data_IF_334411159016
#
_entry.id   IF_334411159016
#
_cell.length_a   1.000
_cell.length_b   1.000
_cell.length_c   1.000
_cell.angle_alpha   90.00
_cell.angle_beta   90.00
_cell.angle_gamma   90.00
#
_symmetry.space_group_name_H-M   'P 1'
#
loop_
_entity.id
_entity.type
_entity.pdbx_description
1 polymer ?
#
# COMPACT_ATOMS: atom_id res chain seq x y z
N UNK A 1 10.26 33.11 -1.68
CA UNK A 1 10.52 31.72 -1.02
C UNK A 1 9.06 30.91 -0.83
N UNK A 2 8.45 30.30 -1.66
CA UNK A 2 7.35 29.46 -0.99
C UNK A 2 8.02 28.49 -0.51
N UNK A 3 7.66 28.42 1.21
CA UNK A 3 8.21 26.88 1.73
C UNK A 3 7.16 25.56 1.15
N UNK A 4 8.43 24.74 0.70
CA UNK A 4 7.75 23.39 0.13
C UNK A 4 7.73 22.81 1.46
N UNK A 5 6.43 22.90 2.16
CA UNK A 5 5.84 22.30 3.05
C UNK A 5 5.38 20.90 2.68
N UNK A 6 6.25 19.97 2.64
CA UNK A 6 5.99 18.32 2.00
C UNK A 6 4.84 18.31 3.04
N UNK A 7 4.18 17.37 2.60
CA UNK A 7 2.74 16.97 3.18
C UNK A 7 3.21 16.02 4.42
N UNK A 8 3.28 15.97 5.77
CA UNK A 8 3.54 15.56 6.85
C UNK A 8 2.94 14.17 6.49
N UNK A 9 3.31 13.09 6.20
CA UNK A 9 3.06 12.04 6.13
C UNK A 9 2.25 11.31 7.38
N UNK A 10 1.26 10.81 7.61
CA UNK A 10 1.18 10.05 8.97
C UNK A 10 1.47 9.33 9.05
N UNK A 11 2.45 9.37 10.14
CA UNK A 11 3.64 8.05 10.82
C UNK A 11 2.48 7.59 11.33
N UNK A 12 2.88 6.13 10.83
CA UNK A 12 2.46 5.07 11.85
C UNK A 12 2.07 5.47 13.63
N UNK A 13 1.44 4.41 14.30
CA UNK A 13 1.45 4.96 15.69
C UNK A 13 2.75 4.19 16.62
N UNK A 14 3.45 3.41 15.85
CA UNK A 14 5.21 3.21 15.63
C UNK A 14 5.75 4.08 15.26
N UNK A 15 5.58 5.33 14.96
CA UNK A 15 6.42 6.79 14.21
C UNK A 15 6.78 6.43 13.21
N UNK A 16 6.56 5.12 12.48
CA UNK A 16 7.51 4.73 11.37
C UNK A 16 6.21 5.67 10.10
N UNK A 17 7.58 5.92 8.93
CA UNK A 17 6.50 6.69 7.93
C UNK A 17 6.17 6.26 7.46
N UNK A 18 4.64 6.24 6.76
CA UNK A 18 3.57 4.95 5.78
C UNK A 18 3.46 5.79 4.39
N UNK A 19 3.55 5.33 3.25
CA UNK A 19 3.36 5.85 1.95
C UNK A 19 2.66 5.12 1.21
N UNK A 20 1.00 5.26 0.40
CA UNK A 20 1.31 4.77 -1.16
C UNK A 20 1.92 4.23 -1.90
N UNK A 21 1.66 2.97 -2.20
CA UNK A 21 3.00 2.01 -3.24
C UNK A 21 2.98 3.38 -4.21
N UNK A 22 1.88 4.25 -5.50
CA UNK A 22 2.29 5.22 -5.81
C UNK A 22 3.45 6.29 -5.41
N UNK A 23 3.76 6.84 -4.63
CA UNK A 23 4.43 7.70 -3.88
C UNK A 23 5.59 7.29 -3.39
N UNK A 24 5.55 5.71 -3.00
CA UNK A 24 7.35 4.90 -2.99
C UNK A 24 8.19 5.00 -3.92
N UNK A 25 7.07 4.31 -5.48
CA UNK A 25 7.57 3.83 -6.10
C UNK A 25 8.42 5.32 -7.17
N UNK A 26 7.67 6.37 -6.77
CA UNK A 26 8.13 7.74 -7.46
C UNK A 26 9.73 8.33 -6.43
N UNK A 27 9.75 8.07 -5.17
CA UNK A 27 10.36 8.29 -4.18
C UNK A 27 11.40 7.62 -4.73
N UNK A 28 11.41 6.20 -4.78
CA UNK A 28 12.26 5.36 -4.88
C UNK A 28 13.00 5.39 -6.62
N UNK A 29 12.54 6.14 -7.16
CA UNK A 29 12.84 6.18 -8.69
C UNK A 29 12.32 4.81 -9.24
N UNK A 30 11.61 4.25 -8.98
CA UNK A 30 11.04 2.61 -9.59
C UNK A 30 10.30 2.81 -11.19
N UNK A 31 10.96 2.44 -11.88
CA UNK A 31 10.31 2.73 -13.25
C UNK A 31 8.92 1.59 -13.39
N UNK A 32 8.54 1.29 -12.67
CA UNK A 32 7.08 0.17 -11.98
C UNK A 32 5.87 1.26 -11.62
N UNK A 33 5.05 1.28 -12.49
CA UNK A 33 3.65 1.73 -12.23
C UNK A 33 2.90 0.55 -11.19
N UNK A 34 2.43 1.55 -9.97
CA UNK A 34 1.38 1.22 -9.55
C UNK A 34 0.44 -0.29 -9.48
N UNK A 35 0.17 -0.05 -11.06
CA UNK A 35 -0.63 -1.12 -11.07
C UNK A 35 0.71 -2.89 -11.26
N UNK A 36 1.60 -2.21 -11.94
CA UNK A 36 2.38 -3.92 -11.94
C UNK A 36 2.72 -3.90 -10.88
N UNK A 37 3.41 -2.86 -10.13
CA UNK A 37 3.23 -3.43 -8.58
C UNK A 37 2.63 -4.54 -7.93
N UNK A 38 1.30 -3.54 -8.36
CA UNK A 38 0.21 -4.57 -7.32
C UNK A 38 0.21 -5.78 -7.76
N UNK A 39 0.01 -5.88 -8.77
CA UNK A 39 0.12 -7.45 -9.83
C UNK A 39 1.07 -8.31 -9.19
N UNK A 40 2.32 -7.91 -8.80
CA UNK A 40 3.51 -8.37 -8.89
C UNK A 40 3.19 -8.84 -7.61
N UNK A 41 3.12 -7.79 -6.32
CA UNK A 41 2.81 -8.11 -4.92
C UNK A 41 1.27 -9.19 -4.63
N UNK A 42 0.24 -9.02 -5.33
CA UNK A 42 -0.33 -10.00 -5.56
C UNK A 42 -0.14 -11.25 -6.38
N UNK A 43 0.43 -11.37 -6.81
CA UNK A 43 1.05 -13.07 -7.24
C UNK A 43 2.56 -13.01 -6.49
N UNK A 44 3.30 -12.47 -5.47
CA UNK A 44 4.16 -13.29 -4.33
C UNK A 44 3.37 -13.45 -3.51
N UNK A 45 2.11 -13.14 -3.51
CA UNK A 45 1.03 -13.46 -1.96
C UNK A 45 1.86 -12.19 -0.93
N UNK A 46 2.08 -11.46 -1.47
CA UNK A 46 2.14 -10.00 -0.81
C UNK A 46 1.04 -9.08 -0.41
N UNK A 47 0.49 -9.03 -1.28
CA UNK A 47 -0.97 -8.73 -1.48
C UNK A 47 -1.91 -9.77 -1.52
N UNK A 48 -3.27 -9.32 -1.55
CA UNK A 48 -4.35 -10.59 -1.25
C UNK A 48 -5.92 -9.36 -2.01
N UNK A 49 -6.39 -10.10 -2.73
CA UNK A 49 -7.86 -9.25 -3.12
C UNK A 49 -8.88 -10.03 -2.23
N UNK A 50 -9.46 -9.36 -0.88
CA UNK A 50 -10.80 -9.38 -0.47
C UNK A 50 -11.86 -9.22 -0.29
N UNK A 51 -12.99 -9.60 -0.55
CA UNK A 51 -14.20 -9.20 -0.19
C UNK A 51 -14.74 -8.77 0.50
N UNK A 52 -15.38 -7.85 0.68
CA UNK A 52 -16.77 -7.52 1.33
C UNK A 52 -18.13 -6.65 0.94
N UNK A 53 -19.14 -7.36 1.68
CA UNK A 53 -20.61 -7.06 1.38
C UNK A 53 -20.53 -5.78 1.51
N UNK A 54 -20.75 -4.57 0.78
CA UNK A 54 -21.10 -3.28 0.36
C UNK A 54 -21.82 -2.48 1.25
N UNK A 55 -21.25 -1.78 2.44
CA UNK A 55 -22.17 -1.33 3.29
C UNK A 55 -23.22 -0.29 3.19
N UNK A 56 -23.09 0.48 1.39
CA UNK A 56 -23.59 1.15 0.88
C UNK A 56 -24.77 0.35 -0.22
N UNK A 57 -24.30 -0.35 -0.62
CA UNK A 57 -25.30 -1.15 -2.28
C UNK A 57 -25.48 -2.50 -1.28
N UNK A 58 -26.73 -3.08 -0.70
CA UNK A 58 -26.97 -4.52 -0.70
C UNK A 58 -27.13 -5.33 -1.82
N UNK A 59 -26.36 -6.08 -1.61
CA UNK A 59 -26.09 -7.20 -2.56
C UNK A 59 -24.48 -7.03 -3.45
N UNK A 60 -24.13 -5.79 -3.44
CA UNK A 60 -22.99 -5.93 -3.84
C UNK A 60 -21.66 -6.26 -3.22
N UNK A 61 -20.93 -6.88 -3.75
CA UNK A 61 -19.61 -7.60 -3.39
C UNK A 61 -18.84 -6.56 -3.56
N UNK A 62 -17.59 -5.84 -2.79
CA UNK A 62 -16.56 -5.15 -3.15
C UNK A 62 -15.01 -5.78 -2.77
N UNK A 63 -14.57 -5.78 -3.90
CA UNK A 63 -13.24 -6.12 -3.76
C UNK A 63 -12.33 -4.89 -3.26
N UNK A 64 -11.51 -5.43 -2.56
CA UNK A 64 -10.13 -4.43 -2.04
C UNK A 64 -9.11 -5.28 -1.83
N UNK A 65 -8.09 -4.59 -1.85
CA UNK A 65 -6.51 -5.16 -1.99
C UNK A 65 -6.26 -4.99 -0.15
N UNK A 66 -5.42 -6.10 0.30
CA UNK A 66 -4.82 -6.20 1.85
C UNK A 66 -3.69 -6.73 1.72
N UNK A 67 -2.54 -6.03 2.55
CA UNK A 67 -1.42 -6.68 2.70
C UNK A 67 -1.26 -8.32 3.84
N UNK A 68 -1.19 -8.96 3.40
CA UNK A 68 -1.41 -10.42 3.65
C UNK A 68 -0.41 -10.17 5.05
N UNK A 69 0.06 -11.33 5.92
CA UNK A 69 0.89 -11.51 6.96
C UNK A 69 2.27 -11.42 6.73
N UNK A 70 2.72 -11.52 5.05
CA UNK A 70 3.93 -11.39 4.61
C UNK A 70 4.10 -9.72 4.26
N UNK A 71 3.16 -9.67 3.91
CA UNK A 71 3.03 -8.25 3.31
C UNK A 71 2.87 -7.25 4.14
N UNK A 72 2.22 -7.63 5.86
CA UNK A 72 2.52 -6.82 6.94
C UNK A 72 3.85 -6.40 7.47
N UNK A 73 5.10 -7.27 7.12
CA UNK A 73 6.85 -6.69 7.55
C UNK A 73 6.29 -5.27 6.59
N UNK A 74 6.46 -5.22 5.12
CA UNK A 74 6.84 -4.06 4.90
C UNK A 74 5.59 -3.07 4.33
N UNK A 75 5.00 -2.68 5.60
CA UNK A 75 3.80 -2.00 5.15
C UNK A 75 2.11 -2.48 6.63
N UNK A 76 1.38 -1.21 6.45
CA UNK A 76 0.30 -1.41 7.19
C UNK A 76 -1.52 -1.41 7.04
N UNK A 77 -2.09 -2.20 6.86
CA UNK A 77 -3.24 -1.89 6.43
C UNK A 77 -4.22 -0.97 7.29
N UNK A 78 -4.24 0.19 6.59
CA UNK A 78 -5.00 1.61 7.23
C UNK A 78 -6.11 1.67 6.94
N UNK A 79 -7.11 1.06 7.79
CA UNK A 79 -8.47 1.00 7.53
C UNK A 79 -9.14 2.56 7.44
N UNK A 80 -9.44 2.70 6.63
CA UNK A 80 -10.29 3.54 6.24
C UNK A 80 -11.33 4.19 7.15
N UNK A 81 -11.73 5.51 7.58
CA UNK A 81 -12.80 5.71 8.47
C UNK A 81 -14.14 5.75 7.97
N UNK A 82 -13.78 6.56 6.38
CA UNK A 82 -15.36 6.41 5.81
C UNK A 82 -15.94 5.44 4.80
N UNK A 83 -14.67 4.55 4.32
CA UNK A 83 -15.30 3.60 3.89
C UNK A 83 -14.93 2.07 4.15
N UNK A 84 -15.61 1.25 4.89
CA UNK A 84 -14.88 0.08 6.08
C UNK A 84 -14.20 -1.14 4.91
N UNK A 85 -12.92 -0.28 4.37
CA UNK A 85 -11.99 -1.05 3.34
C UNK A 85 -10.45 -0.66 3.91
N UNK A 86 -9.65 -1.27 3.87
CA UNK A 86 -8.32 -1.21 4.11
C UNK A 86 -7.53 -0.45 3.50
N UNK A 87 -6.91 0.14 3.26
CA UNK A 87 -5.90 0.63 2.34
C UNK A 87 -4.50 0.25 2.21
N UNK A 88 -3.83 -0.61 1.67
CA UNK A 88 -2.29 -1.01 2.50
C UNK A 88 -1.58 -0.19 1.75
N UNK A 89 -0.73 0.50 2.89
CA UNK A 89 0.31 1.28 3.51
C UNK A 89 1.46 0.39 3.27
N UNK A 90 2.58 1.08 2.59
CA UNK A 90 4.11 0.76 3.03
C UNK A 90 4.83 1.42 3.71
N UNK A 91 5.92 1.02 4.37
CA UNK A 91 6.86 1.77 5.40
C UNK A 91 7.98 2.07 4.25
N UNK A 92 8.45 3.20 4.14
CA UNK A 92 9.69 3.76 3.61
C UNK A 92 11.15 3.19 3.79
N UNK A 93 11.14 2.62 5.23
CA UNK A 93 12.54 2.41 5.36
C UNK A 93 12.46 0.63 5.05
N UNK A 94 11.70 0.13 4.89
CA UNK A 94 11.30 -1.25 4.34
C UNK A 94 10.79 -1.32 2.81
N UNK A 95 10.53 -0.39 1.94
CA UNK A 95 10.03 -0.46 0.55
C UNK A 95 10.70 -0.98 -0.48
N UNK A 96 12.44 -0.29 0.21
CA UNK A 96 13.51 -0.77 -0.29
C UNK A 96 14.02 -1.92 -0.91
N UNK A 97 13.84 -2.54 0.12
CA UNK A 97 13.76 -4.13 0.40
C UNK A 97 12.40 -5.01 -0.09
N UNK A 98 11.67 -4.61 -0.01
CA UNK A 98 10.30 -5.39 -0.36
C UNK A 98 10.63 -4.89 -1.96
N UNK A 99 11.03 -3.81 -2.99
CA UNK A 99 11.26 -3.14 -4.30
C UNK A 99 12.62 -4.67 -4.77
N UNK A 100 13.79 -4.97 -3.94
CA UNK A 100 14.46 -5.62 -4.15
C UNK A 100 14.15 -7.08 -4.79
N UNK A 101 13.35 -7.41 -3.35
CA UNK A 101 12.93 -8.79 -3.36
C UNK A 101 11.90 -9.33 -4.19
N UNK A 102 10.68 -8.43 -4.52
CA UNK A 102 9.79 -8.77 -5.05
C UNK A 102 9.37 -7.73 -6.52
N UNK A 103 9.62 -7.06 -6.77
CA UNK A 103 9.65 -5.86 -8.12
C UNK A 103 10.82 -5.34 -8.93
N UNK A 104 12.01 -6.61 -8.51
CA UNK A 104 13.62 -5.81 -9.29
C UNK A 104 13.86 -7.25 -9.43
N UNK A 105 13.36 -8.48 -9.91
CA UNK A 105 12.98 -9.89 -10.58
C UNK A 105 12.63 -9.71 -11.92
N UNK A 106 12.23 -8.70 -12.47
CA UNK A 106 11.89 -9.26 -14.35
C UNK A 106 12.76 -8.43 -14.84
#
# INVERSE_FOLDING_TARGET
MASNDEPRTPADSAGRRTEPITNLLKRHNVELSAAKANRILLAKGILEERTRPSETVPGKLRTYKALTGAGLRYGINRVQQLVAETSPRYFEDSFEELVSKYLAQD
#
